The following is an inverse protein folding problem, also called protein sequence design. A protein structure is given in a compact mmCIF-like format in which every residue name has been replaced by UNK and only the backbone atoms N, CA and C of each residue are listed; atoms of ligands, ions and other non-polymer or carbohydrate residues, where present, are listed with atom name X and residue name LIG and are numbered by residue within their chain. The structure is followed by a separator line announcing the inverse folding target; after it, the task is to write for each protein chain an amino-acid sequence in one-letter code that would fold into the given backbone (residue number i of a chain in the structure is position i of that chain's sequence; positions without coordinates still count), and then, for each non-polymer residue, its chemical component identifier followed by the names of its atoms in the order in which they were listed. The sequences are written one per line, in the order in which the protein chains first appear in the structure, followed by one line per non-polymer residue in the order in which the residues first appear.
data_IF_208636200686
#
_entry.id   IF_208636200686
#
_cell.length_a   1.000
_cell.length_b   1.000
_cell.length_c   1.000
_cell.angle_alpha   90.00
_cell.angle_beta   90.00
_cell.angle_gamma   90.00
#
_symmetry.space_group_name_H-M   'P 1'
#
loop_
_entity.id
_entity.type
_entity.pdbx_description
1 polymer ?
#
# COMPACT_ATOMS: atom_id res chain seq x y z
N UNK A 1 -0.37 -4.57 17.58
CA UNK A 1 -0.35 -4.19 16.10
C UNK A 1 -1.01 -5.39 15.26
N UNK A 2 -2.11 -4.96 14.25
CA UNK A 2 -2.65 -5.72 13.73
C UNK A 2 -2.50 -5.78 12.05
N UNK A 3 -1.81 -6.61 11.08
CA UNK A 3 -1.39 -6.60 9.93
C UNK A 3 -2.96 -7.40 9.19
N UNK A 4 -3.55 -6.74 8.71
CA UNK A 4 -4.20 -6.92 7.16
C UNK A 4 -3.73 -7.08 6.36
N UNK A 5 -4.29 -7.64 5.59
CA UNK A 5 -3.25 -8.13 4.00
C UNK A 5 -4.83 -8.47 2.98
N UNK A 6 -4.79 -7.50 1.99
CA UNK A 6 -5.54 -7.87 0.87
C UNK A 6 -5.30 -7.89 -0.29
N UNK A 7 -5.28 -9.11 -0.79
CA UNK A 7 -4.95 -9.39 -2.23
C UNK A 7 -5.98 -9.43 -3.12
N UNK A 8 -5.70 -8.75 -4.05
CA UNK A 8 -7.18 -8.97 -5.41
C UNK A 8 -6.10 -9.45 -6.74
N UNK A 9 -6.41 -10.30 -6.85
CA UNK A 9 -5.62 -10.60 -8.52
C UNK A 9 -6.34 -10.04 -9.69
N UNK A 10 -8.09 -9.89 -9.57
CA UNK A 10 -8.76 -8.85 -10.71
C UNK A 10 -7.75 -7.51 -10.85
N UNK A 11 -7.81 -6.75 -9.70
CA UNK A 11 -7.04 -5.38 -9.59
C UNK A 11 -5.44 -5.33 -9.72
N UNK A 12 -5.13 -6.80 -9.75
CA UNK A 12 -3.63 -6.80 -9.89
C UNK A 12 -3.05 -5.97 -8.41
N UNK A 13 -3.32 -6.27 -7.36
CA UNK A 13 -2.74 -5.30 -6.34
C UNK A 13 -2.99 -6.33 -4.87
N UNK A 14 -1.62 -5.50 -3.77
CA UNK A 14 -1.81 -6.20 -2.87
C UNK A 14 -1.73 -4.80 -2.07
N UNK A 15 -3.02 -4.56 -0.66
CA UNK A 15 -2.86 -3.82 0.08
C UNK A 15 -2.81 -4.17 1.28
N UNK A 16 -1.84 -3.49 2.07
CA UNK A 16 -1.34 -4.09 3.47
C UNK A 16 -1.66 -2.54 4.57
N UNK A 17 -2.74 -3.16 5.39
CA UNK A 17 -2.87 -2.47 6.26
C UNK A 17 -2.60 -2.37 8.11
N UNK A 18 -2.24 -1.58 8.67
CA UNK A 18 -1.71 -1.79 9.83
C UNK A 18 -1.88 -1.60 10.60
N UNK A 19 -3.37 -0.19 10.78
CA UNK A 19 -4.47 0.22 11.26
C UNK A 19 -5.82 0.76 10.80
N UNK A 20 -6.95 -0.01 11.31
CA UNK A 20 -7.74 -0.03 10.85
C UNK A 20 -9.00 1.04 11.30
N UNK A 21 -8.01 2.86 10.93
CA UNK A 21 -8.78 4.21 11.01
C UNK A 21 -9.08 4.46 9.72
N UNK A 22 -9.93 5.36 9.59
CA UNK A 22 -10.57 5.84 8.74
C UNK A 22 -9.37 6.89 8.15
N UNK A 23 -9.22 6.81 7.01
CA UNK A 23 -8.31 7.47 6.07
C UNK A 23 -8.62 7.83 4.29
N UNK A 24 -7.62 7.88 3.74
CA UNK A 24 -7.56 8.51 2.53
C UNK A 24 -6.35 7.90 1.86
N UNK A 25 -6.46 7.45 0.35
CA UNK A 25 -5.32 6.91 -0.47
C UNK A 25 -5.03 8.60 -0.97
N UNK A 26 -3.56 8.49 -0.82
CA UNK A 26 -2.50 9.19 -1.44
C UNK A 26 -1.57 8.77 -2.53
N UNK A 27 -1.40 9.10 -4.10
CA UNK A 27 -0.45 8.91 -4.38
C UNK A 27 0.89 9.26 -4.27
N UNK A 28 2.19 8.24 -4.30
CA UNK A 28 3.22 8.76 -4.03
C UNK A 28 4.30 8.78 -5.49
N UNK A 29 5.70 9.06 -5.03
CA UNK A 29 6.49 9.09 -6.26
C UNK A 29 6.49 8.11 -7.30
N UNK A 30 6.02 6.80 -6.52
CA UNK A 30 6.26 6.03 -7.46
C UNK A 30 4.87 5.59 -7.84
N UNK A 31 4.88 5.02 -9.00
CA UNK A 31 3.23 4.70 -9.22
C UNK A 31 2.81 3.37 -9.35
N UNK A 32 3.51 2.95 -8.61
CA UNK A 32 3.19 1.18 -8.18
C UNK A 32 2.58 1.03 -6.44
N UNK A 33 3.01 2.50 -5.87
CA UNK A 33 2.86 2.52 -4.63
C UNK A 33 1.79 4.05 -4.43
N UNK A 34 -0.02 3.17 -3.58
CA UNK A 34 -0.42 4.37 -3.00
C UNK A 34 -0.19 4.47 -1.58
N UNK A 35 -0.62 5.09 -0.33
CA UNK A 35 -0.40 4.97 0.64
C UNK A 35 -1.50 5.63 1.01
N UNK A 36 -2.10 4.59 2.24
CA UNK A 36 -3.12 5.07 3.26
C UNK A 36 -3.05 6.00 4.28
N UNK A 37 -3.77 7.17 4.13
CA UNK A 37 -3.10 7.96 5.21
C UNK A 37 -4.44 8.39 6.12
N UNK A 38 -4.15 9.08 7.55
CA UNK A 38 -4.91 9.63 8.38
C UNK A 38 -5.20 11.18 7.97
N UNK A 39 -6.10 11.83 8.74
CA UNK A 39 -6.11 13.44 8.18
C UNK A 39 -4.91 14.15 8.94
N UNK A 40 -4.20 13.62 9.48
CA UNK A 40 -3.01 13.74 10.23
C UNK A 40 -1.29 13.76 10.08
N UNK A 41 -1.80 12.85 8.50
CA UNK A 41 -0.96 12.65 7.47
C UNK A 41 0.02 10.99 7.90
N UNK A 42 -0.65 10.22 9.13
CA UNK A 42 0.44 8.88 9.81
C UNK A 42 0.09 8.01 9.07
N UNK A 43 0.79 6.84 8.35
CA UNK A 43 0.48 6.31 7.45
C UNK A 43 0.01 5.08 8.24
N UNK A 44 -1.30 4.71 7.63
CA UNK A 44 -1.82 3.70 8.25
C UNK A 44 -2.11 2.51 7.48
N UNK A 45 -1.46 2.64 6.33
CA UNK A 45 -1.44 1.25 5.28
C UNK A 45 -0.56 1.72 3.86
N UNK A 46 -0.61 0.67 2.83
CA UNK A 46 -0.25 0.99 2.00
C UNK A 46 -0.29 -0.05 0.62
N UNK A 47 -0.56 0.23 -0.88
CA UNK A 47 -0.85 -0.78 -1.56
C UNK A 47 0.27 -0.52 -2.59
N UNK A 48 0.45 -2.00 -2.81
CA UNK A 48 0.93 -2.25 -4.19
C UNK A 48 0.39 -2.50 -5.33
N UNK A 49 0.35 -1.65 -6.46
CA UNK A 49 -0.30 -1.92 -7.60
C UNK A 49 0.32 -2.70 -8.58
N UNK A 50 0.20 -3.26 -9.58
CA UNK A 50 0.35 -3.78 -10.64
C UNK A 50 1.59 -5.25 -9.81
N UNK A 51 0.87 -5.78 -8.92
CA UNK A 51 1.42 -6.40 -8.06
C UNK A 51 2.12 -8.10 -8.78
N UNK A 52 1.35 -8.51 -9.88
CA UNK A 52 2.04 -10.15 -10.97
C UNK A 52 3.25 -9.36 -11.62
N UNK A 53 3.58 -7.93 -11.25
CA UNK A 53 4.70 -7.46 -12.28
C UNK A 53 6.26 -7.52 -11.79
N UNK A 54 5.81 -8.09 -10.21
CA UNK A 54 7.23 -7.82 -9.33
C UNK A 54 7.09 -9.26 -9.48
N UNK A 55 8.53 -9.28 -10.77
CA UNK A 55 8.90 -10.85 -10.88
C UNK A 55 10.31 -10.66 -10.30
N UNK A 56 11.19 -9.82 -10.82
CA UNK A 56 12.83 -9.68 -10.27
C UNK A 56 13.43 -8.92 -9.37
N UNK A 57 14.24 -9.55 -8.66
CA UNK A 57 14.56 -8.75 -7.51
C UNK A 57 13.84 -8.03 -6.42
N UNK A 58 14.36 -7.79 -5.65
CA UNK A 58 13.58 -7.08 -4.12
C UNK A 58 12.85 -5.88 -4.62
N UNK A 59 11.81 -5.56 -4.58
CA UNK A 59 11.14 -4.37 -4.48
C UNK A 59 10.78 -3.95 -3.06
N UNK A 60 11.90 -2.34 -3.29
CA UNK A 60 12.06 -1.96 -2.28
C UNK A 60 11.58 -0.17 -1.96
N UNK A 61 10.61 0.27 -1.33
CA UNK A 61 10.20 1.29 -0.81
C UNK A 61 10.11 1.80 0.03
N UNK A 62 10.49 2.90 0.40
CA UNK A 62 10.61 3.85 2.12
C UNK A 62 9.08 4.69 1.77
N UNK A 63 8.54 3.96 2.90
CA UNK A 63 7.50 4.88 3.87
C UNK A 63 7.93 5.86 3.94
N UNK A 64 7.44 7.24 4.41
CA UNK A 64 7.72 8.45 5.06
C UNK A 64 8.23 8.41 6.22
#
# INVERSE_FOLDING_TARGET
MRLKLHYDAEGDYLEVIFDQKEGFFRETKSDQIMQKVDMEGNILGFTILKFSSLTSGPFEYRLK
#
